data_IF_906297284692
#
_entry.id   IF_906297284692
#
_cell.length_a   1.000
_cell.length_b   1.000
_cell.length_c   1.000
_cell.angle_alpha   90.00
_cell.angle_beta   90.00
_cell.angle_gamma   90.00
#
_symmetry.space_group_name_H-M   'P 1'
#
loop_
_entity.id
_entity.type
_entity.pdbx_description
1 polymer ?
#
# COMPACT_ATOMS: atom_id res chain seq x y z
N UNK A 1 -7.26 5.54 28.42
CA UNK A 1 -7.01 6.56 27.12
C UNK A 1 -5.47 6.92 27.46
N UNK A 2 -4.58 6.24 26.87
CA UNK A 2 -2.68 6.73 27.16
C UNK A 2 -2.37 7.83 26.28
N UNK A 3 -2.51 8.77 26.54
CA UNK A 3 -2.49 10.02 25.20
C UNK A 3 -0.72 10.04 24.94
N UNK A 4 -0.12 9.18 24.23
CA UNK A 4 1.21 9.66 24.03
C UNK A 4 2.06 10.95 23.38
N UNK A 5 2.36 11.70 23.97
CA UNK A 5 2.32 12.80 23.50
C UNK A 5 3.72 12.96 22.96
N UNK A 6 4.37 12.13 22.28
CA UNK A 6 5.73 12.45 22.10
C UNK A 6 5.48 11.48 20.49
N UNK A 7 6.12 11.92 19.79
CA UNK A 7 5.89 11.24 18.56
C UNK A 7 7.71 9.93 18.45
N UNK A 8 7.02 8.93 18.50
CA UNK A 8 8.28 7.76 19.20
C UNK A 8 8.96 7.35 17.38
N UNK A 9 8.54 8.32 16.35
CA UNK A 9 8.85 8.39 15.12
C UNK A 9 10.36 9.33 14.86
N UNK A 10 10.31 9.98 15.53
CA UNK A 10 11.55 11.10 15.37
C UNK A 10 12.38 10.60 16.23
N UNK A 11 14.23 10.38 15.91
CA UNK A 11 15.18 10.57 16.60
C UNK A 11 15.68 10.92 17.54
N UNK A 12 15.68 10.84 18.79
CA UNK A 12 15.87 11.63 20.05
C UNK A 12 17.39 12.02 20.58
N UNK A 13 18.04 11.35 19.45
CA UNK A 13 19.62 11.18 19.89
C UNK A 13 20.56 10.98 18.29
N UNK A 14 21.64 11.18 18.28
CA UNK A 14 22.13 10.69 17.18
C UNK A 14 22.29 9.03 16.96
N UNK A 15 22.53 8.24 18.11
CA UNK A 15 22.34 7.16 18.49
C UNK A 15 21.10 6.52 17.30
N UNK A 16 19.73 6.82 17.91
CA UNK A 16 18.94 6.77 17.61
C UNK A 16 18.44 6.97 16.28
N UNK A 17 18.95 8.20 15.87
CA UNK A 17 18.68 8.45 14.27
C UNK A 17 19.65 7.57 13.70
N UNK A 18 20.88 6.88 13.43
CA UNK A 18 21.92 6.09 12.81
C UNK A 18 21.22 4.73 12.77
N UNK A 19 20.59 4.15 14.23
CA UNK A 19 19.91 3.00 14.20
C UNK A 19 18.30 3.02 13.43
N UNK A 20 17.65 3.94 13.38
CA UNK A 20 16.42 4.55 12.53
C UNK A 20 16.90 4.66 10.88
N UNK A 21 17.88 5.15 10.59
CA UNK A 21 18.60 5.33 9.41
C UNK A 21 18.72 4.32 8.21
N UNK A 22 19.84 2.83 9.34
CA UNK A 22 19.73 1.55 9.06
C UNK A 22 18.46 0.90 8.64
N UNK A 23 17.29 0.90 10.10
CA UNK A 23 16.06 0.28 9.65
C UNK A 23 15.54 0.45 8.47
N UNK A 24 15.36 1.93 8.07
CA UNK A 24 15.46 2.56 6.93
C UNK A 24 15.11 2.00 5.46
N UNK A 25 16.53 2.23 5.69
CA UNK A 25 17.58 1.40 4.55
C UNK A 25 16.88 -0.01 4.27
N UNK A 26 17.39 -0.87 5.43
CA UNK A 26 16.86 -2.38 5.40
C UNK A 26 15.11 -2.78 4.68
N UNK A 27 14.42 -1.69 5.29
CA UNK A 27 12.86 -1.65 4.66
C UNK A 27 13.26 -1.41 3.26
N UNK A 28 13.31 0.00 2.72
CA UNK A 28 13.68 0.21 1.02
C UNK A 28 13.88 -0.94 0.68
N UNK A 29 14.93 -1.72 0.78
CA UNK A 29 15.89 -3.18 -0.10
C UNK A 29 14.23 -4.09 -0.13
N UNK A 30 13.87 -4.00 1.62
CA UNK A 30 12.74 -5.47 1.29
C UNK A 30 11.58 -5.05 0.46
N UNK A 31 10.97 -3.56 0.74
CA UNK A 31 10.36 -3.15 -0.71
C UNK A 31 10.50 -3.34 -2.18
N UNK A 32 11.78 -3.10 -2.13
CA UNK A 32 12.46 -3.17 -3.62
C UNK A 32 12.86 -4.51 -4.11
N UNK A 33 12.27 -5.58 -3.42
CA UNK A 33 12.32 -7.21 -3.45
C UNK A 33 11.09 -7.50 -3.78
N UNK A 34 10.26 -6.45 -2.67
CA UNK A 34 8.66 -7.47 -2.75
C UNK A 34 8.11 -6.93 -4.32
N UNK A 35 8.29 -5.71 -4.43
CA UNK A 35 8.10 -4.83 -6.29
C UNK A 35 7.95 -6.65 -7.18
N UNK A 36 9.07 -6.98 -6.88
CA UNK A 36 9.25 -8.62 -7.93
C UNK A 36 7.82 -9.17 -8.15
N UNK A 37 7.36 -9.64 -6.47
CA UNK A 37 6.72 -10.71 -6.45
C UNK A 37 5.35 -9.84 -6.18
N UNK A 38 5.02 -8.87 -6.04
CA UNK A 38 3.51 -8.27 -5.60
C UNK A 38 3.50 -7.05 -6.34
N UNK A 39 2.64 -6.84 -6.67
CA UNK A 39 1.93 -5.37 -7.16
C UNK A 39 0.43 -4.63 -6.66
N UNK A 40 0.47 -3.54 -6.47
CA UNK A 40 -0.51 -2.45 -6.49
C UNK A 40 -1.61 -2.34 -7.40
N UNK A 41 -2.93 -2.20 -6.72
CA UNK A 41 -4.01 -1.94 -6.98
C UNK A 41 -4.95 -0.46 -6.32
N UNK A 42 -5.43 0.31 -7.15
CA UNK A 42 -5.49 1.68 -6.58
C UNK A 42 -6.77 1.48 -7.12
N UNK A 43 -7.89 1.64 -5.81
CA UNK A 43 -9.17 1.70 -6.08
C UNK A 43 -9.74 3.34 -6.54
N UNK A 44 -10.52 3.13 -7.75
CA UNK A 44 -10.44 5.35 -7.77
C UNK A 44 -11.76 5.77 -8.45
N UNK A 45 -12.27 6.71 -7.92
CA UNK A 45 -13.12 6.98 -9.13
C UNK A 45 -13.00 8.84 -9.32
N UNK A 46 -13.13 9.27 -10.59
CA UNK A 46 -13.08 10.34 -11.42
C UNK A 46 -13.51 11.56 -10.39
N UNK A 47 -14.87 11.49 -10.01
CA UNK A 47 -15.69 12.51 -8.93
C UNK A 47 -15.04 12.56 -7.22
N UNK A 48 -14.16 11.76 -7.18
CA UNK A 48 -13.54 11.55 -5.26
C UNK A 48 -12.02 12.47 -5.28
N UNK A 49 -12.57 13.49 -4.73
CA UNK A 49 -11.31 14.60 -4.66
C UNK A 49 -10.05 13.69 -3.69
N UNK A 50 -10.50 13.37 -2.50
CA UNK A 50 -9.57 11.90 -1.91
C UNK A 50 -8.42 11.26 -3.29
N UNK A 51 -9.47 10.62 -3.82
CA UNK A 51 -8.54 9.83 -5.30
C UNK A 51 -7.73 10.90 -5.83
N UNK A 52 -8.03 12.03 -6.27
CA UNK A 52 -7.28 12.57 -6.73
C UNK A 52 -5.93 13.30 -6.07
N UNK A 53 -5.72 13.85 -4.55
CA UNK A 53 -5.22 13.70 -3.76
C UNK A 53 -4.44 12.25 -3.92
N UNK A 54 -4.83 10.96 -3.55
CA UNK A 54 -3.98 9.93 -3.20
C UNK A 54 -3.17 9.43 -4.17
N UNK A 55 -3.69 9.54 -5.39
CA UNK A 55 -3.32 8.73 -6.55
C UNK A 55 -1.48 9.22 -6.59
N UNK A 56 -1.08 10.62 -6.54
CA UNK A 56 -0.02 10.71 -7.08
C UNK A 56 1.18 10.73 -5.87
N UNK A 57 0.58 10.24 -4.75
CA UNK A 57 1.47 9.42 -3.49
C UNK A 57 1.16 8.21 -3.78
N UNK A 58 0.39 7.61 -3.91
CA UNK A 58 0.88 6.26 -4.45
C UNK A 58 1.52 5.80 -5.94
N UNK A 59 1.60 6.59 -7.20
CA UNK A 59 2.30 6.39 -8.11
C UNK A 59 3.80 7.30 -7.50
N UNK A 60 4.29 7.75 -6.80
CA UNK A 60 5.83 8.32 -6.35
C UNK A 60 6.13 7.05 -5.38
N UNK A 61 5.43 6.50 -4.36
CA UNK A 61 5.66 5.04 -3.85
C UNK A 61 5.94 3.92 -4.73
N UNK A 62 4.93 3.75 -5.70
CA UNK A 62 5.26 2.45 -6.83
C UNK A 62 6.46 2.96 -7.54
N UNK A 63 6.54 4.17 -8.16
CA UNK A 63 7.83 4.17 -8.66
C UNK A 63 8.92 4.56 -7.73
N UNK A 64 8.83 4.96 -6.80
CA UNK A 64 10.40 5.08 -5.50
C UNK A 64 10.79 3.15 -5.44
N UNK A 65 10.16 2.29 -5.31
CA UNK A 65 10.42 0.92 -4.76
C UNK A 65 10.02 0.51 -6.39
N UNK A 66 9.83 0.42 -7.59
CA UNK A 66 9.22 -0.35 -8.55
C UNK A 66 8.19 -1.06 -8.49
N UNK A 67 7.34 -1.11 -7.87
CA UNK A 67 5.83 -1.39 -7.94
C UNK A 67 5.03 -1.13 -9.33
N UNK A 68 4.71 -2.41 -9.88
CA UNK A 68 3.93 -1.91 -10.75
C UNK A 68 1.94 -1.68 -10.11
N UNK A 69 1.54 -0.69 -10.67
CA UNK A 69 0.60 -0.38 -10.18
C UNK A 69 -0.70 -0.43 -11.52
N UNK A 70 -2.12 -0.26 -11.12
CA UNK A 70 -2.94 -0.46 -11.90
C UNK A 70 -4.08 0.46 -11.33
N UNK A 71 -4.62 1.07 -11.79
CA UNK A 71 -5.74 1.58 -11.49
C UNK A 71 -7.51 0.94 -11.35
N UNK A 72 -8.34 1.20 -10.69
CA UNK A 72 -8.92 0.25 -10.99
C UNK A 72 -10.37 0.99 -10.68
N UNK A 73 -11.88 1.33 -11.24
CA UNK A 73 -13.17 2.24 -11.29
C UNK A 73 -14.15 1.01 -11.30
N UNK A 74 -14.66 1.31 -10.61
CA UNK A 74 -15.73 0.21 -10.88
C UNK A 74 -16.96 0.36 -11.86
N UNK A 75 -17.33 1.76 -12.25
CA UNK A 75 -17.74 1.73 -13.81
C UNK A 75 -16.97 1.90 -15.07
N UNK A 76 -15.49 1.52 -14.99
CA UNK A 76 -14.62 1.50 -16.06
C UNK A 76 -14.32 2.67 -16.48
N UNK A 77 -14.88 3.62 -16.21
CA UNK A 77 -14.42 5.02 -16.55
C UNK A 77 -12.69 5.69 -15.97
N UNK A 78 -12.26 6.09 -16.86
CA UNK A 78 -11.15 6.70 -16.81
C UNK A 78 -10.56 7.81 -15.81
N UNK A 79 -9.75 7.89 -14.89
CA UNK A 79 -9.28 8.83 -13.58
C UNK A 79 -8.36 9.68 -14.11
N UNK A 80 -8.89 10.80 -13.93
CA UNK A 80 -7.82 11.84 -14.64
C UNK A 80 -6.73 11.48 -16.13
N UNK A 81 -6.13 11.70 -16.21
CA UNK A 81 -4.78 11.12 -17.18
C UNK A 81 -4.44 9.99 -17.50
N UNK A 82 -5.04 9.11 -16.52
CA UNK A 82 -5.00 7.39 -16.15
C UNK A 82 -6.10 6.72 -16.54
N UNK A 83 -6.07 5.26 -17.53
CA UNK A 83 -6.60 4.58 -17.72
C UNK A 83 -7.23 3.52 -16.52
N UNK A 84 -8.15 3.05 -16.44
CA UNK A 84 -8.69 2.23 -15.48
C UNK A 84 -8.71 1.13 -16.09
N UNK A 85 -8.91 0.31 -15.43
CA UNK A 85 -9.74 -1.12 -15.65
C UNK A 85 -11.14 -1.23 -14.73
N UNK A 86 -11.93 -2.06 -15.28
CA UNK A 86 -13.16 -2.04 -15.12
C UNK A 86 -13.17 -3.60 -13.83
N UNK A 87 -13.69 -3.24 -12.63
CA UNK A 87 -13.36 -4.16 -11.50
C UNK A 87 -14.53 -5.45 -12.01
N UNK A 88 -14.05 -6.38 -12.12
CA UNK A 88 -14.19 -7.98 -13.02
C UNK A 88 -15.47 -8.13 -11.30
N UNK A 89 -15.65 -7.47 -10.05
CA UNK A 89 -16.28 -7.84 -9.15
C UNK A 89 -15.52 -8.53 -7.71
N UNK A 90 -13.92 -8.75 -7.75
CA UNK A 90 -13.33 -9.26 -7.25
C UNK A 90 -13.26 -7.76 -5.87
N UNK A 91 -12.95 -6.43 -6.40
CA UNK A 91 -13.02 -5.04 -5.60
C UNK A 91 -14.25 -5.19 -4.57
N UNK A 92 -15.51 -5.48 -5.48
CA UNK A 92 -16.79 -4.99 -4.73
C UNK A 92 -17.29 -6.00 -3.88
N UNK A 93 -16.22 -6.90 -3.83
CA UNK A 93 -16.54 -8.17 -2.80
C UNK A 93 -15.37 -7.58 -1.65
N UNK A 94 -14.36 -7.35 -1.77
CA UNK A 94 -13.55 -6.82 -0.80
C UNK A 94 -14.21 -5.17 -0.13
N UNK A 95 -14.82 -4.83 -0.94
CA UNK A 95 -15.17 -3.13 -0.91
C UNK A 95 -16.67 -2.99 -0.92
N UNK A 96 -17.63 -3.50 0.14
CA UNK A 96 -18.90 -3.66 -0.78
C UNK A 96 -19.33 -2.01 -0.39
N UNK A 97 -18.90 -1.62 0.77
CA UNK A 97 -19.24 -0.58 0.22
C UNK A 97 -19.06 0.74 -0.90
N UNK A 98 -17.99 0.52 -1.17
CA UNK A 98 -17.60 1.61 -2.51
C UNK A 98 -16.88 2.14 -2.04
N UNK A 99 -16.32 2.68 -1.05
CA UNK A 99 -14.91 3.28 -0.76
C UNK A 99 -14.18 3.52 -1.06
N UNK A 100 -13.53 4.89 -1.53
CA UNK A 100 -12.70 5.15 -2.23
C UNK A 100 -12.04 6.25 -1.38
N UNK A 101 -10.14 6.02 -2.05
CA UNK A 101 -9.40 5.25 -2.65
C UNK A 101 -9.36 4.56 -1.28
N UNK A 102 -9.06 3.25 -1.87
CA UNK A 102 -8.03 2.14 -1.48
C UNK A 102 -7.66 1.55 -2.32
N UNK A 103 -6.29 1.35 -1.93
CA UNK A 103 -4.81 0.56 -2.57
C UNK A 103 -4.92 -0.56 -1.28
N UNK A 104 -4.68 -1.73 -2.25
CA UNK A 104 -4.64 -3.29 -2.70
C UNK A 104 -3.05 -3.36 -2.92
N UNK A 105 -2.51 -4.31 -2.22
CA UNK A 105 -1.37 -5.44 -2.28
C UNK A 105 -1.58 -6.39 -2.61
N UNK A 106 -0.84 -6.85 -4.05
CA UNK A 106 -1.82 -8.09 -4.64
C UNK A 106 -0.07 -9.04 -5.49
N UNK A 107 -0.36 -10.32 -4.75
CA UNK A 107 1.07 -11.18 -5.43
C UNK A 107 0.65 -11.02 -6.73
N UNK A 108 1.62 -10.87 -7.68
CA UNK A 108 1.49 -11.86 -9.25
C UNK A 108 1.00 -12.51 -9.60
N UNK A 109 1.00 -13.83 -8.80
CA UNK A 109 -0.02 -14.68 -8.96
C UNK A 109 -1.60 -14.18 -9.13
N UNK A 110 -2.12 -13.44 -8.77
CA UNK A 110 -3.25 -13.07 -8.37
C UNK A 110 -4.29 -13.76 -7.05
N UNK A 111 -3.34 -14.33 -6.36
CA UNK A 111 -3.94 -15.51 -5.24
C UNK A 111 -3.76 -14.56 -4.25
N UNK A 112 -3.53 -14.05 -3.75
CA UNK A 112 -3.32 -12.97 -2.24
C UNK A 112 -3.18 -11.41 -2.56
N UNK A 113 -4.54 -10.78 -1.92
CA UNK A 113 -4.63 -9.63 -2.31
C UNK A 113 -5.33 -9.28 -0.90
N UNK A 114 -4.47 -7.71 -0.13
CA UNK A 114 -4.67 -7.49 1.15
C UNK A 114 -5.05 -5.85 0.98
N UNK A 115 -5.79 -5.30 1.72
CA UNK A 115 -6.08 -3.97 1.54
C UNK A 115 -4.70 -3.30 2.37
N UNK A 116 -3.90 -2.04 2.25
CA UNK A 116 -3.17 -1.36 2.62
C UNK A 116 -3.43 -0.18 3.10
N UNK A 117 -4.30 0.32 2.55
CA UNK A 117 -4.95 1.93 2.79
C UNK A 117 -6.31 2.28 2.43
N UNK A 118 -7.37 2.69 3.26
CA UNK A 118 -8.68 3.01 2.51
C UNK A 118 -8.29 4.37 3.39
N UNK A 119 -8.47 5.09 2.53
CA UNK A 119 -8.23 6.75 2.37
C UNK A 119 -6.67 7.38 1.89
N UNK A 120 -6.27 7.82 2.06
CA UNK A 120 -5.08 8.57 2.16
C UNK A 120 -4.06 8.48 3.52
N UNK A 121 -2.67 8.02 3.19
CA UNK A 121 -1.58 7.94 4.08
C UNK A 121 -0.37 8.46 3.28
N UNK A 122 0.34 8.83 4.23
CA UNK A 122 1.92 8.88 4.00
C UNK A 122 2.38 8.00 3.36
N UNK A 123 3.61 8.37 2.39
CA UNK A 123 4.66 7.12 2.00
C UNK A 123 4.89 5.76 2.71
N UNK A 124 5.54 6.56 4.05
CA UNK A 124 5.90 5.87 4.82
C UNK A 124 4.97 5.11 5.71
N UNK A 125 3.87 5.28 5.92
CA UNK A 125 2.84 4.60 6.29
C UNK A 125 2.44 3.42 5.18
N UNK A 126 2.47 3.42 3.89
CA UNK A 126 2.36 2.67 2.80
C UNK A 126 3.26 0.98 3.17
N UNK A 127 4.60 2.14 3.62
CA UNK A 127 5.77 0.73 3.70
C UNK A 127 5.59 0.01 4.57
N UNK A 128 5.45 1.19 5.93
CA UNK A 128 4.85 0.20 7.36
C UNK A 128 3.88 -0.79 6.89
N UNK A 129 2.80 -0.10 6.26
CA UNK A 129 1.55 -1.47 6.07
C UNK A 129 1.96 -2.56 5.29
N UNK A 130 2.96 -2.75 4.19
CA UNK A 130 3.06 -3.41 3.09
C UNK A 130 4.08 -4.32 4.05
N UNK A 131 5.00 -4.11 4.58
CA UNK A 131 5.85 -5.15 5.71
C UNK A 131 4.60 -5.31 6.59
N UNK A 132 4.10 -4.60 7.56
CA UNK A 132 3.29 -5.50 8.36
C UNK A 132 3.03 -6.90 7.66
N UNK A 133 1.75 -6.44 6.31
CA UNK A 133 1.07 -7.34 5.64
C UNK A 133 2.36 -8.73 5.40
N UNK A 134 3.23 -8.48 4.99
CA UNK A 134 3.85 -9.34 4.20
C UNK A 134 4.48 -10.19 5.58
N UNK A 135 4.68 -9.75 6.53
CA UNK A 135 5.16 -10.77 7.70
C UNK A 135 4.37 -11.19 8.38
N UNK A 136 2.71 -10.79 8.70
CA UNK A 136 1.61 -11.40 8.71
C UNK A 136 1.61 -12.89 7.81
N UNK A 137 1.53 -12.66 6.19
CA UNK A 137 1.42 -13.55 5.39
C UNK A 137 1.99 -14.77 5.47
N UNK A 138 3.85 -13.83 5.53
CA UNK A 138 4.88 -15.68 5.78
C UNK A 138 4.85 -16.25 7.23
N UNK A 139 3.81 -15.69 7.96
CA UNK A 139 4.14 -16.29 9.10
C UNK A 139 2.72 -17.36 8.84
N UNK A 140 1.72 -16.61 8.19
CA UNK A 140 0.27 -17.72 8.17
C UNK A 140 1.00 -19.26 6.98
N UNK A 141 2.24 -18.89 5.85
CA UNK A 141 2.56 -19.79 5.21
C UNK A 141 3.42 -20.88 6.16
N UNK A 142 4.07 -20.71 6.84
CA UNK A 142 5.04 -21.17 8.01
C UNK A 142 4.00 -22.16 8.66
N UNK A 143 2.56 -21.85 9.18
CA UNK A 143 1.84 -22.29 10.08
C UNK A 143 0.72 -23.32 9.38
N UNK A 144 0.94 -23.59 7.98
CA UNK A 144 0.10 -24.40 6.93
C UNK A 144 1.44 -25.29 6.26
N UNK A 145 2.36 -25.22 6.05
CA UNK A 145 3.03 -25.99 6.25
C UNK A 145 3.86 -26.79 7.07
N UNK A 146 3.43 -26.65 8.37
CA UNK A 146 3.45 -28.00 9.42
C UNK A 146 2.41 -29.12 9.44
#
# INVERSE_FOLDING_TARGET
MTTRLTNNNIPANSLHKRLYEVKQEANRAKLRLLSQEWGLILQVNQRCSYCHAFAPIVQEFASQYGFQIIFVSNNGADFADLKTTKDTGLLSRLNPENLVPVLYLVASSGAQIYPVARGIISTDKLAENILAIIQHHNRLKVDYEQ
#
